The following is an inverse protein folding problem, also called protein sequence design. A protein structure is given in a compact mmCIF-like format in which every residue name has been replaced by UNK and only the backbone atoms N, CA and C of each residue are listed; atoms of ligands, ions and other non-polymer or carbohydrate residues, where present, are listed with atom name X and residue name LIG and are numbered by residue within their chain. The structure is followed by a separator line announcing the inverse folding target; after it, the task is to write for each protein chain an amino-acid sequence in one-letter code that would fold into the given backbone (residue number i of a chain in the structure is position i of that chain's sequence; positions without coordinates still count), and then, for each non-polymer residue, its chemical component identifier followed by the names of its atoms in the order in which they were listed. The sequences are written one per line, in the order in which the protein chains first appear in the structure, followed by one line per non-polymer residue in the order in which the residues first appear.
data_IF_038477680165
#
_entry.id   IF_038477680165
#
_cell.length_a   1.000
_cell.length_b   1.000
_cell.length_c   1.000
_cell.angle_alpha   90.00
_cell.angle_beta   90.00
_cell.angle_gamma   90.00
#
_symmetry.space_group_name_H-M   'P 1'
#
loop_
_entity.id
_entity.type
_entity.pdbx_description
1 polymer ?
#
# COMPACT_ATOMS: atom_id res chain seq x y z
N UNK A 1 -36.83 -48.68 -21.61
CA UNK A 1 -35.93 -48.01 -22.79
C UNK A 1 -36.19 -46.08 -22.71
N UNK A 2 -35.06 -45.24 -22.66
CA UNK A 2 -34.70 -44.09 -22.56
C UNK A 2 -36.13 -43.56 -23.23
N UNK A 3 -36.92 -43.16 -22.83
CA UNK A 3 -38.04 -42.10 -22.88
C UNK A 3 -37.44 -40.99 -23.62
N UNK A 4 -36.74 -40.57 -24.18
CA UNK A 4 -36.20 -39.38 -24.65
C UNK A 4 -37.33 -38.26 -25.13
N UNK A 5 -37.29 -37.10 -24.56
CA UNK A 5 -38.52 -36.03 -24.57
C UNK A 5 -38.62 -35.08 -25.80
N UNK A 6 -39.32 -34.96 -26.89
CA UNK A 6 -38.80 -33.68 -27.59
C UNK A 6 -39.99 -32.66 -27.36
N UNK A 7 -39.74 -31.05 -27.35
CA UNK A 7 -40.31 -30.26 -27.27
C UNK A 7 -40.49 -29.25 -28.34
N UNK A 8 -41.21 -29.17 -29.22
CA UNK A 8 -41.05 -28.47 -30.60
C UNK A 8 -40.74 -27.05 -30.60
N UNK A 9 -40.07 -26.32 -31.71
CA UNK A 9 -40.87 -24.96 -31.96
C UNK A 9 -42.17 -24.41 -31.34
N UNK A 10 -41.82 -23.21 -30.21
CA UNK A 10 -43.09 -22.19 -29.68
C UNK A 10 -43.70 -23.30 -28.91
N UNK A 11 -43.71 -24.18 -28.88
CA UNK A 11 -44.59 -25.01 -27.82
C UNK A 11 -44.43 -24.78 -26.22
N UNK A 12 -45.44 -25.10 -25.47
CA UNK A 12 -45.24 -25.03 -24.33
C UNK A 12 -45.59 -26.50 -23.90
N UNK A 13 -44.80 -27.36 -22.72
CA UNK A 13 -44.86 -28.94 -22.39
C UNK A 13 -44.84 -28.94 -20.84
N UNK A 14 -46.08 -29.85 -20.49
CA UNK A 14 -45.64 -29.46 -18.93
C UNK A 14 -44.73 -31.42 -18.97
N UNK A 15 -44.10 -31.29 -18.06
CA UNK A 15 -42.89 -31.98 -18.04
C UNK A 15 -42.68 -32.42 -16.74
N UNK A 16 -42.72 -33.35 -15.69
CA UNK A 16 -42.14 -34.03 -14.47
C UNK A 16 -41.02 -34.07 -14.44
N UNK A 17 -40.73 -35.59 -15.13
CA UNK A 17 -39.68 -35.87 -15.02
C UNK A 17 -39.55 -37.03 -16.61
N UNK A 18 -38.55 -36.72 -16.66
CA UNK A 18 -38.11 -37.09 -18.02
C UNK A 18 -36.59 -38.78 -17.54
N UNK A 19 -36.90 -39.87 -17.95
CA UNK A 19 -36.08 -40.98 -17.98
C UNK A 19 -35.28 -41.34 -19.16
N UNK A 20 -34.75 -40.52 -19.64
CA UNK A 20 -34.04 -39.86 -20.75
C UNK A 20 -33.54 -38.80 -21.16
N UNK A 21 -32.90 -38.12 -22.22
CA UNK A 21 -32.64 -37.35 -22.72
C UNK A 21 -34.30 -35.47 -23.05
N UNK A 22 -33.79 -34.47 -22.56
CA UNK A 22 -34.36 -33.60 -22.84
C UNK A 22 -33.83 -32.69 -24.23
N UNK A 23 -34.96 -33.00 -24.99
CA UNK A 23 -34.35 -31.92 -26.50
C UNK A 23 -35.82 -30.84 -26.45
N UNK A 24 -35.11 -29.50 -26.16
CA UNK A 24 -36.06 -27.87 -26.19
C UNK A 24 -35.98 -27.19 -27.24
N UNK A 25 -36.56 -27.07 -28.73
CA UNK A 25 -36.28 -25.88 -29.63
C UNK A 25 -37.26 -24.72 -29.32
N UNK A 26 -36.30 -23.79 -29.16
CA UNK A 26 -37.49 -22.91 -29.38
C UNK A 26 -38.54 -22.28 -27.77
N UNK A 27 -39.26 -23.25 -27.29
CA UNK A 27 -39.76 -23.70 -26.14
C UNK A 27 -39.38 -23.00 -24.87
N UNK A 28 -41.26 -23.47 -23.92
CA UNK A 28 -41.23 -23.11 -22.65
C UNK A 28 -41.50 -24.86 -21.76
N UNK A 29 -40.77 -25.03 -20.88
CA UNK A 29 -40.91 -26.44 -20.06
C UNK A 29 -41.90 -25.79 -18.81
N UNK A 30 -42.51 -26.13 -18.25
CA UNK A 30 -42.81 -26.47 -16.43
C UNK A 30 -43.10 -27.60 -15.89
N UNK A 31 -43.27 -27.93 -15.18
CA UNK A 31 -43.76 -28.76 -14.08
C UNK A 31 -45.46 -28.29 -14.15
N UNK A 32 -45.91 -29.53 -13.84
CA UNK A 32 -47.48 -29.58 -13.30
C UNK A 32 -47.79 -29.20 -12.22
N UNK A 33 -46.94 -29.22 -10.86
CA UNK A 33 -46.94 -28.65 -10.02
C UNK A 33 -46.38 -27.16 -9.90
N UNK A 34 -47.16 -25.77 -9.35
CA UNK A 34 -46.67 -24.42 -9.06
C UNK A 34 -45.53 -24.49 -7.90
N UNK A 35 -43.81 -24.16 -8.83
CA UNK A 35 -42.98 -24.51 -8.08
C UNK A 35 -42.42 -25.78 -8.27
N UNK A 36 -43.13 -26.90 -9.11
CA UNK A 36 -42.31 -28.09 -9.11
C UNK A 36 -41.39 -28.50 -9.60
N UNK A 37 -40.02 -29.48 -9.92
CA UNK A 37 -38.95 -29.51 -10.16
C UNK A 37 -39.02 -30.63 -11.65
N UNK A 38 -38.19 -30.00 -12.53
CA UNK A 38 -38.44 -31.16 -13.87
C UNK A 38 -36.97 -31.52 -13.64
N UNK A 39 -37.08 -33.26 -13.82
CA UNK A 39 -35.79 -34.20 -13.71
C UNK A 39 -35.68 -34.99 -14.59
N UNK A 40 -34.60 -34.68 -15.19
CA UNK A 40 -33.66 -35.08 -16.55
C UNK A 40 -32.80 -36.37 -15.92
N UNK A 41 -32.98 -37.96 -16.08
CA UNK A 41 -32.15 -38.49 -15.89
C UNK A 41 -30.72 -38.32 -16.87
N UNK A 42 -30.85 -37.86 -18.28
CA UNK A 42 -29.97 -37.64 -18.82
C UNK A 42 -29.66 -36.03 -19.36
N UNK A 43 -29.00 -36.04 -20.52
CA UNK A 43 -28.83 -34.49 -21.06
C UNK A 43 -29.93 -33.53 -21.28
N UNK A 44 -30.12 -32.51 -20.94
CA UNK A 44 -30.92 -31.08 -21.43
C UNK A 44 -30.44 -30.75 -22.90
N UNK A 45 -30.63 -30.41 -23.92
CA UNK A 45 -30.19 -29.89 -24.97
C UNK A 45 -31.48 -28.78 -25.66
N UNK A 46 -30.60 -27.69 -25.23
CA UNK A 46 -31.65 -26.61 -25.55
C UNK A 46 -31.29 -26.02 -27.17
N UNK A 47 -31.60 -25.32 -27.77
CA UNK A 47 -31.91 -24.73 -29.33
C UNK A 47 -32.72 -23.59 -29.47
N UNK A 48 -31.85 -21.96 -29.37
CA UNK A 48 -32.54 -21.13 -29.42
C UNK A 48 -33.19 -20.54 -28.18
N UNK A 49 -33.87 -19.41 -27.88
CA UNK A 49 -34.69 -19.25 -26.59
C UNK A 49 -35.67 -20.21 -26.05
N UNK A 50 -34.81 -20.83 -24.86
CA UNK A 50 -35.20 -21.82 -24.05
C UNK A 50 -36.03 -21.13 -22.43
N UNK A 51 -36.99 -21.69 -22.28
CA UNK A 51 -37.69 -21.20 -20.95
C UNK A 51 -37.88 -22.30 -20.19
N UNK A 52 -37.43 -22.27 -19.00
CA UNK A 52 -37.99 -23.46 -18.06
C UNK A 52 -38.35 -22.53 -16.94
N UNK A 53 -40.04 -22.52 -16.70
CA UNK A 53 -41.01 -22.04 -15.62
C UNK A 53 -40.55 -22.71 -14.25
N UNK A 54 -39.59 -23.71 -14.16
CA UNK A 54 -39.48 -24.26 -12.87
C UNK A 54 -38.15 -24.62 -12.84
N UNK A 55 -37.97 -25.40 -11.27
CA UNK A 55 -36.27 -25.73 -11.30
C UNK A 55 -36.17 -26.72 -12.11
N UNK A 56 -34.54 -26.89 -12.69
CA UNK A 56 -34.18 -27.79 -13.44
C UNK A 56 -32.97 -28.98 -12.81
N UNK A 57 -33.52 -29.98 -12.83
CA UNK A 57 -32.23 -31.20 -12.17
C UNK A 57 -32.47 -32.13 -13.49
N UNK A 58 -30.52 -32.09 -14.06
CA UNK A 58 -30.28 -32.72 -15.05
C UNK A 58 -28.93 -32.97 -15.32
N UNK A 59 -28.16 -34.10 -15.62
CA UNK A 59 -26.65 -34.12 -16.03
C UNK A 59 -25.93 -33.42 -16.47
N UNK A 60 -26.60 -33.15 -17.83
CA UNK A 60 -25.90 -31.45 -18.36
C UNK A 60 -26.91 -30.76 -19.41
N UNK A 61 -26.26 -29.46 -18.83
CA UNK A 61 -27.04 -28.62 -19.76
C UNK A 61 -26.48 -28.24 -21.05
N UNK A 62 -27.06 -27.91 -21.83
CA UNK A 62 -26.31 -27.89 -23.28
C UNK A 62 -26.94 -26.81 -24.37
N UNK A 63 -26.85 -25.54 -24.38
CA UNK A 63 -27.32 -24.30 -25.05
C UNK A 63 -26.54 -24.38 -26.71
N UNK A 64 -27.53 -24.56 -27.38
CA UNK A 64 -27.08 -23.61 -29.00
C UNK A 64 -28.05 -22.62 -29.52
N UNK A 65 -27.20 -21.19 -29.29
CA UNK A 65 -27.66 -20.32 -30.44
C UNK A 65 -29.03 -19.73 -29.76
N UNK A 66 -28.85 -19.33 -28.42
CA UNK A 66 -30.22 -18.72 -28.02
C UNK A 66 -30.00 -18.32 -26.38
N UNK A 67 -30.62 -17.66 -25.84
CA UNK A 67 -30.83 -17.84 -23.92
C UNK A 67 -31.73 -18.81 -23.34
N UNK A 68 -31.13 -19.12 -22.36
CA UNK A 68 -31.73 -20.21 -21.63
C UNK A 68 -32.18 -18.98 -20.29
N UNK A 69 -33.47 -19.43 -20.11
CA UNK A 69 -33.79 -18.98 -18.82
C UNK A 69 -34.48 -19.91 -17.24
N UNK A 70 -33.98 -20.42 -16.50
CA UNK A 70 -34.88 -20.94 -15.74
C UNK A 70 -34.98 -20.59 -14.75
N UNK A 71 -36.13 -20.30 -14.28
CA UNK A 71 -37.11 -19.51 -13.58
C UNK A 71 -37.71 -20.63 -11.91
N UNK A 72 -36.68 -21.12 -11.43
CA UNK A 72 -35.92 -21.71 -10.54
C UNK A 72 -34.36 -22.24 -10.48
N UNK A 73 -34.41 -22.88 -9.44
CA UNK A 73 -32.86 -23.82 -8.94
C UNK A 73 -32.90 -24.55 -10.38
N UNK A 74 -31.20 -24.08 -10.62
CA UNK A 74 -30.59 -25.01 -11.39
C UNK A 74 -29.56 -26.04 -10.91
N UNK A 75 -29.66 -27.46 -11.00
CA UNK A 75 -28.72 -28.34 -10.65
C UNK A 75 -28.51 -28.99 -11.62
N UNK A 76 -27.24 -28.77 -12.04
CA UNK A 76 -26.32 -29.91 -13.09
C UNK A 76 -25.29 -30.98 -12.37
N UNK A 77 -25.28 -32.20 -12.61
CA UNK A 77 -24.44 -33.08 -12.10
C UNK A 77 -23.21 -32.66 -12.68
N UNK A 78 -22.84 -32.96 -13.97
CA UNK A 78 -21.71 -32.75 -14.29
C UNK A 78 -21.48 -31.49 -14.92
N UNK A 79 -22.04 -31.06 -16.42
CA UNK A 79 -21.66 -29.37 -16.75
C UNK A 79 -22.83 -28.92 -17.46
N UNK A 80 -22.38 -27.62 -17.81
CA UNK A 80 -23.57 -26.06 -18.31
C UNK A 80 -22.69 -26.12 -19.70
N UNK A 81 -22.91 -26.39 -20.76
CA UNK A 81 -22.32 -25.76 -22.31
C UNK A 81 -23.10 -24.59 -22.75
N UNK A 82 -23.21 -23.11 -22.83
CA UNK A 82 -23.75 -22.40 -24.11
C UNK A 82 -23.23 -21.78 -24.66
N UNK A 83 -23.23 -22.22 -26.09
CA UNK A 83 -22.51 -21.69 -26.75
C UNK A 83 -23.53 -20.56 -27.97
N UNK A 84 -22.85 -19.67 -27.80
CA UNK A 84 -23.39 -17.81 -28.54
C UNK A 84 -24.46 -17.66 -27.71
N UNK A 85 -25.22 -18.01 -26.50
CA UNK A 85 -26.24 -18.00 -25.65
C UNK A 85 -25.74 -17.45 -24.22
N UNK A 86 -26.82 -17.01 -23.36
CA UNK A 86 -27.01 -16.30 -22.02
C UNK A 86 -27.30 -17.60 -21.50
N UNK A 87 -27.18 -17.94 -20.27
CA UNK A 87 -27.94 -18.08 -18.93
C UNK A 87 -28.21 -17.61 -17.84
N UNK A 88 -29.74 -17.57 -17.56
CA UNK A 88 -30.26 -16.88 -16.33
C UNK A 88 -31.14 -18.29 -15.68
N UNK A 89 -30.57 -17.76 -14.16
CA UNK A 89 -31.23 -18.67 -13.70
C UNK A 89 -32.06 -17.83 -12.43
N UNK A 90 -32.67 -17.94 -12.08
CA UNK A 90 -33.64 -16.81 -10.66
C UNK A 90 -33.66 -17.62 -9.86
N UNK A 91 -33.36 -18.52 -9.32
CA UNK A 91 -32.67 -19.11 -7.69
C UNK A 91 -31.21 -19.51 -7.71
N UNK A 92 -30.83 -20.60 -7.53
CA UNK A 92 -29.54 -21.27 -6.75
C UNK A 92 -29.22 -21.80 -8.25
N UNK A 93 -27.81 -21.95 -8.26
CA UNK A 93 -27.04 -22.76 -9.43
C UNK A 93 -25.60 -23.36 -8.90
N UNK A 94 -26.23 -24.59 -9.35
CA UNK A 94 -24.63 -25.92 -8.63
C UNK A 94 -24.53 -26.74 -9.98
N UNK A 95 -23.01 -26.69 -10.28
CA UNK A 95 -22.60 -27.87 -11.07
C UNK A 95 -20.99 -28.02 -10.83
N UNK A 96 -20.38 -29.02 -11.01
CA UNK A 96 -18.98 -28.79 -11.29
C UNK A 96 -18.57 -28.06 -11.84
N UNK A 97 -19.36 -27.86 -13.58
CA UNK A 97 -18.69 -27.05 -14.87
C UNK A 97 -19.73 -26.49 -15.34
N UNK A 98 -19.34 -24.79 -15.65
CA UNK A 98 -19.90 -24.12 -16.35
C UNK A 98 -19.24 -23.19 -17.13
N UNK A 99 -19.61 -23.58 -18.72
CA UNK A 99 -18.54 -22.56 -19.90
C UNK A 99 -19.82 -21.68 -20.48
N UNK A 100 -19.74 -20.54 -20.60
CA UNK A 100 -21.09 -19.62 -21.14
C UNK A 100 -20.24 -18.33 -21.58
N UNK A 101 -20.33 -18.50 -23.29
CA UNK A 101 -19.69 -17.38 -24.23
C UNK A 101 -19.99 -16.49 -23.82
N UNK A 102 -21.32 -16.34 -23.83
CA UNK A 102 -21.50 -14.50 -23.32
C UNK A 102 -21.54 -13.80 -21.63
N UNK A 103 -22.93 -14.77 -21.26
CA UNK A 103 -22.84 -14.20 -19.77
C UNK A 103 -24.09 -15.10 -19.11
N UNK A 104 -23.66 -15.19 -17.88
CA UNK A 104 -24.39 -15.95 -16.53
C UNK A 104 -24.94 -14.69 -15.66
N UNK A 105 -26.69 -15.20 -15.00
CA UNK A 105 -26.82 -14.25 -14.13
C UNK A 105 -27.86 -15.20 -13.42
N UNK A 106 -27.11 -15.44 -12.25
CA UNK A 106 -27.63 -16.10 -10.42
C UNK A 106 -28.32 -15.40 -9.68
N UNK A 107 -29.62 -15.11 -9.77
CA UNK A 107 -30.45 -14.89 -8.80
C UNK A 107 -30.36 -15.15 -7.45
N UNK A 108 -29.88 -16.36 -6.90
CA UNK A 108 -29.34 -16.87 -5.60
C UNK A 108 -28.24 -17.06 -5.55
N UNK A 109 -27.83 -18.56 -4.91
CA UNK A 109 -26.36 -18.70 -4.85
C UNK A 109 -25.75 -19.62 -6.07
N UNK A 110 -24.24 -19.04 -5.97
CA UNK A 110 -23.45 -20.16 -6.96
C UNK A 110 -22.65 -20.96 -6.49
N UNK A 111 -22.84 -22.00 -6.60
CA UNK A 111 -21.61 -23.40 -6.19
C UNK A 111 -21.25 -24.26 -7.35
N UNK A 112 -20.30 -23.20 -7.91
CA UNK A 112 -19.57 -24.31 -8.59
C UNK A 112 -17.97 -24.55 -9.09
N UNK A 113 -17.42 -25.61 -9.02
CA UNK A 113 -16.06 -25.83 -8.85
C UNK A 113 -14.96 -25.14 -10.56
N UNK A 114 -15.68 -25.13 -11.13
CA UNK A 114 -15.26 -23.94 -12.31
C UNK A 114 -16.17 -23.59 -13.48
N UNK A 115 -15.88 -21.88 -13.58
CA UNK A 115 -16.86 -21.36 -13.95
C UNK A 115 -16.15 -20.90 -15.13
N UNK A 116 -16.13 -21.00 -16.35
CA UNK A 116 -16.01 -19.74 -17.24
C UNK A 116 -16.72 -19.04 -17.84
N UNK A 117 -16.82 -17.90 -18.58
CA UNK A 117 -17.77 -16.96 -18.67
C UNK A 117 -16.77 -16.19 -19.60
N UNK A 118 -17.20 -16.11 -21.28
CA UNK A 118 -16.60 -15.26 -22.14
C UNK A 118 -17.20 -13.68 -22.13
N UNK A 119 -18.04 -13.07 -21.07
CA UNK A 119 -18.38 -11.83 -21.15
C UNK A 119 -18.78 -11.80 -19.43
N UNK A 120 -20.05 -12.25 -19.25
CA UNK A 120 -20.26 -11.40 -18.04
C UNK A 120 -20.82 -12.39 -16.71
N UNK A 121 -20.30 -12.51 -15.52
CA UNK A 121 -20.63 -13.17 -14.63
C UNK A 121 -21.28 -12.50 -13.46
N UNK A 122 -22.55 -12.45 -13.48
CA UNK A 122 -23.45 -11.82 -12.18
C UNK A 122 -24.26 -13.10 -11.17
N UNK A 123 -23.98 -12.25 -9.92
CA UNK A 123 -24.48 -13.36 -9.06
C UNK A 123 -24.99 -12.77 -7.98
N UNK A 124 -26.21 -12.65 -7.40
CA UNK A 124 -27.16 -12.17 -6.60
C UNK A 124 -26.61 -12.01 -4.89
N UNK A 125 -26.65 -13.61 -4.64
CA UNK A 125 -26.05 -14.51 -3.69
C UNK A 125 -24.94 -14.60 -3.36
N UNK A 126 -24.19 -15.90 -2.67
CA UNK A 126 -23.26 -16.01 -2.20
C UNK A 126 -22.56 -16.64 -3.88
N UNK A 127 -20.81 -16.73 -4.34
CA UNK A 127 -20.33 -17.27 -5.35
C UNK A 127 -19.47 -17.94 -3.94
N UNK A 128 -19.50 -19.83 -4.55
CA UNK A 128 -18.18 -20.71 -4.21
C UNK A 128 -17.91 -21.37 -5.21
N UNK A 129 -16.62 -20.93 -5.42
CA UNK A 129 -15.97 -21.82 -6.38
C UNK A 129 -14.67 -22.57 -6.19
N UNK A 130 -13.86 -22.85 -7.13
CA UNK A 130 -12.71 -23.35 -6.95
C UNK A 130 -11.54 -22.35 -7.84
N UNK A 131 -12.26 -22.40 -9.15
CA UNK A 131 -11.98 -21.21 -10.51
C UNK A 131 -13.52 -20.63 -11.09
N UNK A 132 -12.84 -18.78 -11.00
CA UNK A 132 -13.50 -18.30 -11.73
C UNK A 132 -12.80 -17.86 -12.99
N UNK A 133 -13.08 -18.21 -14.02
CA UNK A 133 -12.52 -17.70 -15.31
C UNK A 133 -13.49 -16.62 -16.48
N UNK A 134 -13.44 -15.30 -16.34
CA UNK A 134 -14.41 -14.37 -16.51
C UNK A 134 -13.56 -13.38 -17.83
N UNK A 135 -14.15 -13.38 -19.14
CA UNK A 135 -13.30 -12.47 -19.84
C UNK A 135 -13.67 -10.75 -19.86
N UNK A 136 -15.05 -10.89 -19.44
CA UNK A 136 -15.57 -9.11 -19.23
C UNK A 136 -15.61 -9.23 -17.44
N UNK A 137 -16.66 -9.36 -17.09
CA UNK A 137 -16.84 -8.62 -15.74
C UNK A 137 -17.31 -9.73 -14.94
N UNK A 138 -16.85 -9.65 -13.64
CA UNK A 138 -17.40 -10.75 -12.35
C UNK A 138 -17.75 -10.09 -11.52
N UNK A 139 -19.36 -9.81 -11.02
CA UNK A 139 -20.20 -9.07 -10.13
C UNK A 139 -20.51 -10.38 -9.35
N UNK A 140 -20.52 -10.07 -7.97
CA UNK A 140 -21.41 -10.66 -6.51
C UNK A 140 -21.49 -9.67 -5.99
N UNK A 141 -23.05 -9.48 -5.51
CA UNK A 141 -23.88 -8.70 -4.03
C UNK A 141 -23.17 -9.21 -2.92
N UNK A 142 -23.18 -10.63 -2.45
CA UNK A 142 -22.40 -11.35 -1.38
C UNK A 142 -21.52 -11.26 -1.42
N UNK A 143 -20.93 -12.55 -0.37
CA UNK A 143 -19.56 -13.14 -0.18
C UNK A 143 -19.17 -13.94 -1.57
N UNK A 144 -17.99 -13.65 -1.49
CA UNK A 144 -17.06 -14.33 -2.11
C UNK A 144 -16.26 -15.96 -1.83
N UNK A 145 -16.47 -17.12 -1.97
CA UNK A 145 -15.07 -18.15 -1.32
C UNK A 145 -14.47 -19.01 -2.66
N UNK A 146 -13.81 -17.79 -3.38
CA UNK A 146 -13.11 -18.63 -4.43
C UNK A 146 -11.95 -18.72 -4.54
N UNK A 147 -11.09 -20.04 -4.47
CA UNK A 147 -9.52 -20.19 -4.48
C UNK A 147 -8.73 -19.74 -5.69
N UNK A 148 -9.11 -19.19 -6.92
CA UNK A 148 -8.72 -18.42 -7.73
C UNK A 148 -9.87 -18.01 -8.70
N UNK A 149 -9.37 -16.40 -8.45
CA UNK A 149 -10.43 -15.49 -9.82
C UNK A 149 -9.35 -14.98 -10.77
N UNK A 150 -9.74 -15.01 -11.74
CA UNK A 150 -9.13 -14.56 -12.86
C UNK A 150 -10.28 -13.59 -14.17
N UNK A 151 -9.91 -12.28 -14.33
CA UNK A 151 -11.10 -11.72 -14.78
C UNK A 151 -10.20 -10.34 -15.64
N UNK A 152 -10.50 -10.34 -16.76
CA UNK A 152 -9.99 -10.13 -18.46
C UNK A 152 -10.28 -8.31 -18.22
N UNK A 153 -11.83 -8.13 -17.50
CA UNK A 153 -11.92 -6.83 -17.01
C UNK A 153 -11.97 -6.04 -15.67
N UNK A 154 -12.69 -6.73 -14.88
CA UNK A 154 -13.06 -6.02 -13.75
C UNK A 154 -13.93 -7.53 -12.52
N UNK A 155 -13.63 -6.75 -11.07
CA UNK A 155 -14.25 -7.99 -10.60
C UNK A 155 -14.55 -6.70 -9.41
N UNK A 156 -16.12 -7.11 -8.80
CA UNK A 156 -17.00 -6.31 -7.71
C UNK A 156 -17.26 -7.16 -6.54
N UNK A 157 -16.89 -7.48 -5.66
CA UNK A 157 -17.05 -7.98 -4.81
C UNK A 157 -18.27 -7.63 -3.69
N UNK A 158 -19.11 -7.46 -3.27
CA UNK A 158 -20.43 -7.02 -2.15
C UNK A 158 -20.17 -7.31 -0.88
N UNK A 159 -19.59 -8.52 -0.55
CA UNK A 159 -19.57 -9.23 0.42
C UNK A 159 -18.35 -9.10 0.88
N UNK A 160 -18.09 -10.39 2.04
CA UNK A 160 -16.63 -10.14 2.39
C UNK A 160 -16.00 -11.47 1.31
N UNK A 161 -14.67 -11.45 1.00
CA UNK A 161 -13.57 -12.06 -0.19
C UNK A 161 -13.13 -13.14 0.67
N UNK A 162 -12.85 -14.18 0.44
CA UNK A 162 -11.80 -14.99 0.85
C UNK A 162 -11.66 -15.60 -0.72
N UNK A 163 -9.81 -15.84 -1.09
CA UNK A 163 -9.71 -16.09 -2.36
C UNK A 163 -8.33 -16.40 -2.33
N UNK A 164 -7.55 -17.02 -2.65
CA UNK A 164 -5.97 -17.81 -2.60
C UNK A 164 -5.44 -16.40 -3.67
N UNK A 165 -6.16 -16.33 -5.18
CA UNK A 165 -5.35 -15.72 -5.87
C UNK A 165 -6.60 -14.81 -6.68
N UNK A 166 -6.20 -13.50 -6.44
CA UNK A 166 -7.05 -13.00 -7.78
C UNK A 166 -6.74 -11.75 -8.36
N UNK A 167 -7.28 -12.34 -9.71
CA UNK A 167 -6.36 -11.64 -10.55
C UNK A 167 -6.97 -10.53 -11.82
N UNK A 168 -6.82 -9.78 -12.03
CA UNK A 168 -8.15 -8.59 -12.56
C UNK A 168 -7.05 -7.69 -13.74
N UNK A 169 -7.35 -7.65 -14.88
CA UNK A 169 -6.81 -6.80 -16.26
C UNK A 169 -7.39 -5.65 -15.80
N UNK A 170 -8.28 -5.06 -15.40
CA UNK A 170 -8.39 -3.77 -15.29
C UNK A 170 -8.62 -3.26 -13.83
N UNK A 171 -10.11 -3.67 -12.43
CA UNK A 171 -10.15 -3.10 -11.66
C UNK A 171 -10.92 -4.45 -10.75
N UNK A 172 -10.28 -4.28 -9.20
CA UNK A 172 -11.10 -5.05 -8.14
C UNK A 172 -11.48 -4.38 -7.32
N UNK A 173 -12.43 -4.27 -6.48
CA UNK A 173 -13.60 -3.80 -6.16
C UNK A 173 -14.37 -4.70 -5.11
N UNK A 174 -13.28 -4.82 -3.62
CA UNK A 174 -14.30 -5.12 -2.47
C UNK A 174 -15.14 -4.25 -1.33
N UNK A 175 -15.99 -4.70 -1.25
CA UNK A 175 -16.73 -3.66 -0.34
C UNK A 175 -17.14 -4.32 1.18
N UNK A 176 -16.85 -5.67 1.46
CA UNK A 176 -16.28 -5.97 2.28
C UNK A 176 -15.06 -6.62 2.95
N UNK A 177 -14.63 -7.31 4.26
CA UNK A 177 -13.44 -7.67 4.47
C UNK A 177 -12.71 -8.44 2.82
N UNK A 178 -11.64 -8.70 2.85
CA UNK A 178 -11.32 -9.46 1.92
C UNK A 178 -9.48 -10.29 2.81
N UNK A 179 -9.73 -11.40 2.57
CA UNK A 179 -8.78 -12.25 2.97
C UNK A 179 -7.74 -13.17 1.49
N UNK A 180 -7.01 -12.45 1.63
CA UNK A 180 -6.48 -13.27 -0.26
C UNK A 180 -4.67 -13.61 -0.05
N UNK A 181 -4.28 -14.08 -0.58
CA UNK A 181 -2.91 -14.63 -0.66
C UNK A 181 -2.23 -13.61 -1.49
N UNK A 182 -2.66 -13.45 -3.13
CA UNK A 182 -2.18 -12.61 -3.68
C UNK A 182 -3.33 -12.21 -4.79
N UNK A 183 -2.95 -10.81 -4.87
CA UNK A 183 -3.92 -9.52 -5.48
C UNK A 183 -2.89 -9.19 -6.76
N UNK A 184 -3.45 -9.69 -7.83
CA UNK A 184 -2.73 -8.89 -9.30
C UNK A 184 -3.03 -8.41 -9.97
N UNK A 185 -3.34 -7.28 -10.09
CA UNK A 185 -4.14 -5.88 -11.00
C UNK A 185 -3.32 -4.97 -11.44
N UNK A 186 -4.03 -5.11 -13.29
CA UNK A 186 -3.27 -4.25 -13.72
C UNK A 186 -3.39 -2.81 -14.04
N UNK A 187 -4.61 -2.58 -13.51
CA UNK A 187 -5.59 -0.86 -13.04
C UNK A 187 -5.06 -0.68 -11.80
N UNK A 188 -6.82 -0.64 -11.21
CA UNK A 188 -6.95 -0.25 -9.71
C UNK A 188 -7.19 -1.42 -8.83
N UNK A 189 -7.16 -1.18 -7.80
CA UNK A 189 -7.64 -2.06 -6.78
C UNK A 189 -8.44 -0.91 -5.55
N UNK A 190 -9.70 -1.19 -5.11
CA UNK A 190 -10.60 -0.44 -3.91
C UNK A 190 -10.96 -1.41 -2.68
N UNK A 191 -10.36 -1.00 -2.03
CA UNK A 191 -11.07 -1.65 -0.80
C UNK A 191 -11.62 -1.26 0.51
N UNK A 192 -12.62 -1.16 0.49
CA UNK A 192 -13.84 -0.33 1.43
C UNK A 192 -13.92 -1.46 2.77
N UNK A 193 -13.63 -2.14 2.80
CA UNK A 193 -13.43 -3.37 3.93
C UNK A 193 -12.10 -3.51 4.63
N UNK A 194 -11.61 -3.82 5.81
CA UNK A 194 -10.43 -4.74 6.13
C UNK A 194 -9.70 -5.60 5.29
N UNK A 195 -8.78 -5.28 4.94
CA UNK A 195 -7.83 -6.00 4.07
C UNK A 195 -6.86 -6.51 4.68
N UNK A 196 -6.60 -8.25 4.53
CA UNK A 196 -5.66 -8.50 5.07
C UNK A 196 -5.33 -9.97 3.91
N UNK A 197 -3.98 -9.33 3.22
CA UNK A 197 -3.48 -9.99 2.12
C UNK A 197 -1.70 -9.92 1.88
N UNK A 198 -1.35 -11.17 1.62
CA UNK A 198 -0.03 -11.67 2.09
C UNK A 198 0.86 -10.70 0.74
N UNK A 199 0.53 -10.48 -0.20
CA UNK A 199 0.89 -9.51 -1.75
C UNK A 199 -0.02 -9.11 -3.09
N UNK A 200 0.13 -7.88 -2.91
CA UNK A 200 -0.72 -6.87 -3.84
C UNK A 200 0.13 -6.55 -4.98
N UNK A 201 0.24 -6.70 -6.28
CA UNK A 201 1.08 -6.23 -7.02
C UNK A 201 0.19 -5.55 -7.93
N UNK A 202 0.15 -4.33 -8.24
CA UNK A 202 -0.90 -3.55 -8.69
C UNK A 202 -0.11 -2.41 -10.03
N UNK A 203 -0.55 -2.29 -11.15
CA UNK A 203 0.30 -1.32 -11.78
C UNK A 203 -0.70 0.22 -11.83
N UNK A 204 -1.75 0.30 -11.54
CA UNK A 204 -1.87 1.22 -11.24
C UNK A 204 -2.00 2.38 -10.36
N UNK A 205 -3.79 1.95 -9.46
CA UNK A 205 -3.82 2.47 -8.31
C UNK A 205 -4.03 1.49 -6.88
N UNK A 206 -3.86 1.61 -5.82
CA UNK A 206 -4.54 1.24 -4.75
C UNK A 206 -5.04 1.76 -3.48
N UNK A 207 -6.47 1.45 -3.37
CA UNK A 207 -6.95 2.33 -2.06
C UNK A 207 -7.40 1.20 -1.43
N UNK A 208 -7.16 1.27 -0.25
CA UNK A 208 -7.41 0.28 1.05
C UNK A 208 -8.05 1.04 2.38
N UNK A 209 -9.30 0.67 2.94
CA UNK A 209 -9.71 1.21 3.76
C UNK A 209 -8.36 1.53 4.61
N UNK A 210 -7.69 -0.30 5.67
CA UNK A 210 -6.43 -0.29 6.59
C UNK A 210 -6.72 -1.62 6.21
N UNK A 211 -5.44 -2.68 7.48
CA UNK A 211 -5.25 -3.92 8.25
C UNK A 211 -4.28 -4.47 7.68
N UNK A 212 -3.70 -5.24 7.21
CA UNK A 212 -2.41 -6.27 7.09
C UNK A 212 -2.64 -6.39 5.19
N UNK A 213 -1.15 -5.95 5.47
CA UNK A 213 -0.96 -6.54 3.81
C UNK A 213 0.99 -6.17 3.88
N UNK A 214 1.07 -7.63 3.52
CA UNK A 214 2.86 -7.68 4.03
C UNK A 214 3.55 -7.00 3.19
N UNK A 215 3.27 -7.49 1.23
CA UNK A 215 4.24 -7.20 0.24
C UNK A 215 3.18 -6.37 -0.62
N UNK A 216 3.58 -4.84 -0.49
CA UNK A 216 2.59 -4.29 -1.52
C UNK A 216 3.69 -3.36 -2.49
N UNK A 217 3.27 -3.72 -3.89
CA UNK A 217 3.87 -3.23 -5.28
C UNK A 217 2.87 -2.50 -6.02
N UNK A 218 2.94 -1.26 -6.28
CA UNK A 218 2.12 -0.05 -7.01
C UNK A 218 2.94 0.14 -7.89
N UNK A 219 2.68 0.53 -9.22
CA UNK A 219 3.42 1.21 -10.21
C UNK A 219 3.13 2.94 -10.18
N UNK A 220 1.32 2.78 -9.98
CA UNK A 220 1.33 4.13 -9.49
C UNK A 220 1.24 4.69 -8.06
N UNK A 221 -0.13 4.74 -7.23
CA UNK A 221 -0.44 5.33 -6.05
C UNK A 221 -0.35 4.26 -4.91
N UNK A 222 -0.51 4.38 -3.78
CA UNK A 222 -1.10 3.73 -2.79
C UNK A 222 -1.85 4.66 -1.60
N UNK A 223 -3.20 4.29 -1.82
CA UNK A 223 -3.47 5.38 -0.54
C UNK A 223 -4.32 4.31 0.42
N UNK A 224 -4.39 4.93 2.15
CA UNK A 224 -4.94 3.81 3.36
C UNK A 224 -5.50 5.08 4.05
N UNK A 225 -6.75 4.64 4.14
CA UNK A 225 -7.42 5.56 4.69
C UNK A 225 -7.28 5.39 6.62
N UNK A 226 -7.08 4.05 7.17
CA UNK A 226 -6.53 3.87 8.57
C UNK A 226 -5.37 3.21 8.62
N UNK A 227 -4.79 2.87 9.88
CA UNK A 227 -3.55 2.30 10.32
C UNK A 227 -3.29 1.00 9.15
N UNK A 228 -1.88 1.07 9.12
CA UNK A 228 -1.89 -0.41 8.01
C UNK A 228 -0.78 -1.50 8.60
N UNK A 229 -0.73 -1.96 9.05
CA UNK A 229 0.72 -3.10 8.73
C UNK A 229 0.80 -3.53 7.54
N UNK A 230 2.46 -3.89 7.67
CA UNK A 230 2.70 -4.09 6.28
C UNK A 230 4.54 -4.62 6.71
N UNK A 231 5.38 -5.44 5.92
CA UNK A 231 6.57 -5.63 6.07
C UNK A 231 7.13 -4.93 4.82
N UNK A 232 6.85 -4.47 3.63
CA UNK A 232 7.22 -4.09 2.37
C UNK A 232 6.56 -3.00 1.48
N UNK A 233 6.42 -1.90 1.58
CA UNK A 233 6.09 -1.36 0.15
C UNK A 233 7.09 -0.84 -0.36
N UNK A 234 7.03 -1.17 -1.95
CA UNK A 234 7.67 -0.20 -2.98
C UNK A 234 6.48 0.03 -4.26
N UNK A 235 6.74 1.47 -4.33
CA UNK A 235 5.69 2.00 -5.03
C UNK A 235 6.44 3.59 -6.13
N UNK A 236 6.08 3.45 -7.09
CA UNK A 236 6.62 4.12 -8.44
C UNK A 236 6.22 5.55 -8.27
N UNK A 237 5.13 5.75 -7.93
CA UNK A 237 4.66 7.17 -7.55
C UNK A 237 4.48 7.70 -5.94
N UNK A 238 3.71 7.78 -5.60
CA UNK A 238 3.34 8.49 -4.37
C UNK A 238 2.73 6.79 -3.35
N UNK A 239 2.47 7.72 -1.99
CA UNK A 239 1.85 6.53 -1.01
C UNK A 239 1.16 7.79 -0.19
N UNK A 240 0.19 7.92 0.44
CA UNK A 240 -0.55 8.48 1.51
C UNK A 240 -0.98 7.34 2.21
N UNK A 241 -0.78 6.84 3.60
CA UNK A 241 -1.33 5.93 4.73
C UNK A 241 -1.45 7.47 5.82
N UNK A 242 -2.46 6.61 6.80
CA UNK A 242 -2.92 7.84 8.08
C UNK A 242 -1.70 7.65 9.01
N UNK A 243 -1.17 6.43 8.88
CA UNK A 243 -0.02 5.86 9.95
C UNK A 243 0.17 4.39 9.92
N UNK A 244 0.81 3.48 11.05
CA UNK A 244 0.80 1.83 11.10
C UNK A 244 2.62 1.93 11.82
N UNK A 245 2.33 0.49 11.42
CA UNK A 245 3.95 -0.37 11.95
C UNK A 245 4.14 -1.23 10.23
N UNK A 246 5.66 -1.04 10.15
CA UNK A 246 6.15 -2.42 9.17
C UNK A 246 7.40 -1.83 8.69
N UNK A 247 7.80 -2.66 7.92
CA UNK A 247 9.38 -2.86 7.40
C UNK A 247 10.24 -1.70 6.61
N UNK A 248 10.29 -2.04 5.27
CA UNK A 248 10.52 -1.32 4.36
C UNK A 248 9.83 -0.17 3.32
N UNK A 249 10.24 0.48 3.18
CA UNK A 249 9.26 1.80 2.03
C UNK A 249 10.26 2.25 1.30
N UNK A 250 10.00 1.80 0.21
CA UNK A 250 10.94 2.65 -1.17
C UNK A 250 9.80 3.35 -2.56
N UNK A 251 9.65 4.21 -2.40
CA UNK A 251 8.94 5.31 -3.21
C UNK A 251 9.65 6.12 -4.27
N UNK A 252 9.34 6.09 -5.27
CA UNK A 252 9.90 6.84 -6.33
C UNK A 252 9.82 8.23 -5.75
N UNK A 253 8.62 8.68 -5.82
CA UNK A 253 7.83 10.18 -5.86
C UNK A 253 7.93 10.33 -4.33
N UNK A 254 6.64 10.50 -3.68
CA UNK A 254 6.23 11.20 -2.43
C UNK A 254 5.70 10.32 -1.23
N UNK A 255 6.19 10.03 -0.17
CA UNK A 255 5.45 9.46 0.69
C UNK A 255 4.97 10.80 1.73
N UNK A 256 3.80 9.93 2.39
CA UNK A 256 3.23 10.85 3.39
C UNK A 256 2.23 9.89 4.27
N UNK A 257 2.28 10.57 5.59
CA UNK A 257 2.01 9.86 6.81
C UNK A 257 1.30 10.51 7.40
N UNK A 258 -0.03 10.69 7.92
CA UNK A 258 -1.02 11.10 8.07
C UNK A 258 -0.94 11.22 9.87
N UNK A 259 -0.33 10.27 10.57
CA UNK A 259 -0.29 9.84 11.62
C UNK A 259 1.13 9.47 12.26
N UNK A 260 1.58 8.71 13.52
CA UNK A 260 2.73 7.93 13.85
C UNK A 260 3.07 6.97 13.24
N UNK A 261 3.93 6.98 12.79
CA UNK A 261 4.38 5.72 11.62
C UNK A 261 5.98 5.42 12.55
N UNK A 262 6.14 3.70 12.73
CA UNK A 262 6.89 2.84 13.04
C UNK A 262 7.60 2.19 11.83
N UNK A 263 8.57 2.11 11.33
CA UNK A 263 9.22 1.84 10.05
C UNK A 263 10.99 0.51 10.54
N UNK A 264 11.34 0.13 9.91
CA UNK A 264 12.34 -0.92 9.46
C UNK A 264 13.31 0.54 8.48
N UNK A 265 13.42 0.84 7.34
CA UNK A 265 13.81 1.93 6.80
C UNK A 265 13.12 2.72 5.47
N UNK A 266 13.67 3.27 5.29
CA UNK A 266 12.05 4.34 4.54
C UNK A 266 13.34 5.11 3.16
N UNK A 267 13.35 4.63 1.90
CA UNK A 267 13.78 5.26 0.77
C UNK A 267 12.86 6.04 0.25
N UNK A 268 13.05 7.12 -0.30
CA UNK A 268 12.48 7.80 -1.35
C UNK A 268 13.42 9.11 -1.86
N UNK A 269 13.04 9.02 -2.83
CA UNK A 269 13.52 10.12 -4.40
C UNK A 269 12.81 11.25 -4.08
N UNK A 270 11.89 11.55 -3.51
CA UNK A 270 11.72 12.91 -3.91
C UNK A 270 11.69 13.41 -2.21
N UNK A 271 10.14 13.34 -1.48
CA UNK A 271 9.67 14.00 -0.02
C UNK A 271 9.32 12.56 0.65
N UNK A 272 9.38 12.69 2.02
CA UNK A 272 8.33 12.38 3.21
C UNK A 272 8.03 13.57 3.67
N UNK A 273 6.29 13.62 3.71
CA UNK A 273 5.89 13.92 4.86
C UNK A 273 5.03 13.24 5.98
N UNK A 274 5.86 12.84 7.67
CA UNK A 274 4.82 12.44 8.47
C UNK A 274 4.57 13.52 9.64
N UNK A 275 3.00 13.78 9.86
CA UNK A 275 2.24 14.84 10.14
C UNK A 275 2.36 14.00 12.31
N UNK A 276 2.59 13.26 12.24
CA UNK A 276 3.13 12.29 13.67
C UNK A 276 4.45 12.06 14.61
N UNK A 277 4.75 11.37 14.86
CA UNK A 277 6.42 10.77 15.22
C UNK A 277 6.51 10.03 14.22
N UNK A 278 8.19 9.45 13.94
CA UNK A 278 8.44 8.93 13.02
C UNK A 278 9.87 7.71 13.58
N UNK A 279 9.38 6.76 13.77
CA UNK A 279 10.20 5.87 15.24
C UNK A 279 10.68 4.46 13.71
N UNK A 280 12.05 4.77 13.71
CA UNK A 280 12.83 3.47 12.86
C UNK A 280 14.02 3.35 12.60
N UNK A 281 14.52 2.39 11.97
CA UNK A 281 16.24 2.31 11.73
C UNK A 281 16.76 3.39 11.00
N UNK A 282 16.46 3.74 9.13
CA UNK A 282 16.89 4.77 9.20
C UNK A 282 16.09 5.06 7.91
N UNK A 283 16.39 6.47 7.63
CA UNK A 283 15.56 7.44 6.65
C UNK A 283 16.96 7.69 5.39
N UNK A 284 16.69 7.56 4.22
CA UNK A 284 17.39 7.71 3.17
C UNK A 284 16.29 9.02 2.30
N UNK A 285 16.27 10.33 2.40
CA UNK A 285 15.58 11.08 1.26
C UNK A 285 16.51 12.23 -0.04
N UNK A 286 15.96 11.88 -0.74
CA UNK A 286 16.98 12.52 -2.24
C UNK A 286 16.52 14.03 -2.04
N UNK A 287 15.52 14.38 -1.40
CA UNK A 287 14.81 16.06 -1.64
C UNK A 287 14.57 16.17 -0.02
N UNK A 288 13.35 16.20 0.53
CA UNK A 288 13.27 16.35 1.92
C UNK A 288 12.18 15.57 2.88
N UNK A 289 13.06 15.34 4.30
CA UNK A 289 11.96 14.70 5.52
C UNK A 289 11.64 15.55 6.03
N UNK A 290 10.36 15.90 6.24
CA UNK A 290 9.43 16.42 7.36
C UNK A 290 8.81 15.76 8.12
N UNK A 291 8.75 16.10 9.38
CA UNK A 291 8.22 15.42 10.47
C UNK A 291 7.77 16.16 12.00
N UNK A 292 6.17 16.75 11.99
CA UNK A 292 5.77 17.13 12.69
C UNK A 292 5.71 16.79 14.07
N UNK A 293 6.16 15.84 14.47
CA UNK A 293 6.27 15.54 15.91
C UNK A 293 7.74 14.99 15.99
N UNK A 294 8.07 14.33 16.74
CA UNK A 294 10.06 13.63 17.31
C UNK A 294 10.05 12.78 15.83
N UNK A 295 11.41 12.55 15.28
CA UNK A 295 12.00 11.48 14.70
C UNK A 295 12.72 11.01 15.23
N UNK A 296 13.00 9.91 15.76
CA UNK A 296 13.81 8.80 16.83
C UNK A 296 14.25 7.44 15.72
N UNK A 297 15.49 7.31 14.84
CA UNK A 297 16.61 6.18 14.54
C UNK A 297 17.43 5.75 15.09
N UNK A 298 17.18 4.20 15.03
CA UNK A 298 18.48 3.75 15.63
C UNK A 298 19.99 3.65 14.88
N UNK A 299 19.66 3.90 13.61
CA UNK A 299 21.27 4.43 12.56
C UNK A 299 20.99 5.55 11.57
N UNK A 300 20.76 5.64 10.79
CA UNK A 300 21.38 6.85 10.22
C UNK A 300 19.85 7.44 9.36
N UNK A 301 20.24 9.29 9.52
CA UNK A 301 19.37 10.10 8.82
C UNK A 301 19.82 10.67 7.47
N UNK A 302 19.80 10.46 6.46
CA UNK A 302 20.38 11.06 5.07
C UNK A 302 19.46 11.66 4.23
N UNK A 303 19.44 13.10 3.97
CA UNK A 303 18.84 13.66 3.53
C UNK A 303 19.47 14.33 2.57
N UNK A 304 19.03 14.31 1.11
CA UNK A 304 19.92 15.36 -0.08
C UNK A 304 19.53 16.87 0.54
N UNK A 305 18.32 17.50 0.70
CA UNK A 305 18.17 18.68 0.88
C UNK A 305 17.88 19.58 2.01
N UNK A 306 16.66 19.04 2.47
CA UNK A 306 16.08 19.63 4.04
C UNK A 306 15.61 18.31 4.78
N UNK A 307 15.78 18.21 6.24
CA UNK A 307 15.36 17.72 7.25
C UNK A 307 14.83 18.60 8.43
N UNK A 308 13.48 18.30 8.49
CA UNK A 308 12.98 19.05 9.50
C UNK A 308 11.70 18.38 10.41
N UNK A 309 12.31 18.63 11.86
CA UNK A 309 11.59 17.84 13.11
C UNK A 309 10.79 19.07 13.80
N UNK A 310 9.28 18.76 14.41
CA UNK A 310 8.73 20.01 15.06
C UNK A 310 9.45 19.48 16.78
N UNK A 311 10.05 18.35 16.95
CA UNK A 311 10.44 18.09 18.26
C UNK A 311 11.89 17.80 17.86
N UNK A 312 12.26 16.79 18.31
CA UNK A 312 13.77 15.98 18.61
C UNK A 312 13.97 15.31 17.08
N UNK A 313 14.79 15.16 16.54
CA UNK A 313 15.66 14.80 15.87
C UNK A 313 16.61 13.74 16.54
N UNK A 314 16.67 12.48 16.62
CA UNK A 314 17.46 11.57 17.14
C UNK A 314 17.89 10.57 16.42
N UNK A 315 19.79 9.98 15.97
CA UNK A 315 19.69 9.23 14.88
C UNK A 315 21.18 8.49 15.82
N UNK A 316 22.01 7.59 14.75
CA UNK A 316 23.18 7.78 15.24
C UNK A 316 24.51 8.61 14.62
N UNK A 317 23.84 8.73 13.06
CA UNK A 317 24.37 9.63 12.29
C UNK A 317 23.30 10.83 11.25
N UNK A 318 23.53 12.02 11.65
CA UNK A 318 22.51 12.85 10.83
C UNK A 318 23.73 13.99 9.80
N UNK A 319 23.06 13.42 8.26
CA UNK A 319 23.96 13.76 7.15
C UNK A 319 22.98 14.49 6.13
N UNK A 320 23.05 15.67 6.34
CA UNK A 320 22.29 16.27 5.34
C UNK A 320 22.91 17.39 4.67
N UNK A 321 22.43 17.39 2.93
CA UNK A 321 23.18 18.21 2.73
C UNK A 321 22.55 19.64 2.48
N UNK A 322 21.91 19.91 2.63
CA UNK A 322 21.30 21.32 2.97
C UNK A 322 20.98 22.11 4.77
N UNK A 323 20.32 21.61 4.49
CA UNK A 323 19.21 22.28 5.98
C UNK A 323 18.93 20.94 7.26
N UNK A 324 18.69 21.26 8.51
CA UNK A 324 18.35 19.91 9.49
C UNK A 324 17.93 21.45 10.20
N UNK A 325 16.81 21.41 10.92
CA UNK A 325 15.76 22.29 11.50
C UNK A 325 14.79 21.51 12.31
N UNK A 326 15.33 21.66 13.88
CA UNK A 326 14.83 20.59 14.65
C UNK A 326 14.43 21.80 16.11
N UNK A 327 13.84 21.33 17.30
CA UNK A 327 13.88 21.89 18.80
C UNK A 327 15.47 21.53 18.97
N UNK A 328 15.54 19.97 19.12
CA UNK A 328 16.71 19.49 19.42
C UNK A 328 17.33 18.23 18.61
N UNK A 329 18.86 18.43 18.37
CA UNK A 329 19.46 17.33 17.48
C UNK A 329 20.25 16.92 18.30
N UNK A 330 19.84 15.42 18.15
CA UNK A 330 20.89 14.85 19.23
C UNK A 330 21.52 13.10 17.99
N UNK A 331 23.05 13.35 17.78
CA UNK A 331 23.96 12.09 16.91
C UNK A 331 24.54 11.61 17.71
N UNK A 332 24.55 9.91 17.93
CA UNK A 332 25.62 9.23 18.37
C UNK A 332 26.84 9.49 18.21
N UNK A 333 27.56 9.35 16.75
CA UNK A 333 28.64 9.37 15.81
C UNK A 333 28.63 11.36 15.68
N UNK A 334 27.80 12.02 14.06
CA UNK A 334 27.92 12.43 13.75
C UNK A 334 26.67 13.53 13.23
N UNK A 335 27.16 14.86 13.37
CA UNK A 335 26.29 15.76 12.77
C UNK A 335 26.88 16.61 11.43
N UNK A 336 26.48 16.45 10.62
CA UNK A 336 27.13 17.17 8.85
C UNK A 336 25.97 17.60 8.51
N UNK A 337 26.26 18.76 8.37
CA UNK A 337 25.15 19.85 7.34
C UNK A 337 25.80 21.13 7.17
N UNK A 338 25.04 21.41 6.20
CA UNK A 338 25.60 22.93 5.79
C UNK A 338 24.45 24.08 6.89
N UNK A 339 23.28 23.89 6.90
CA UNK A 339 22.81 24.68 8.19
C UNK A 339 21.94 23.53 9.02
N UNK A 340 22.39 24.63 10.89
CA UNK A 340 21.75 23.79 11.65
C UNK A 340 20.51 24.75 12.09
N UNK A 341 19.42 24.46 12.36
CA UNK A 341 18.72 25.62 13.25
C UNK A 341 18.56 24.85 14.57
N UNK A 342 18.41 25.08 15.57
CA UNK A 342 17.75 24.38 16.85
C UNK A 342 18.08 25.30 17.60
N UNK A 343 17.07 25.48 18.48
CA UNK A 343 16.28 26.06 19.61
C UNK A 343 16.75 25.71 20.69
N UNK A 344 16.73 24.70 21.64
CA UNK A 344 17.19 23.72 22.37
C UNK A 344 18.97 23.58 22.79
N UNK A 345 19.42 23.15 20.84
CA UNK A 345 20.73 23.31 20.80
C UNK A 345 20.66 21.43 20.11
N UNK A 346 22.41 21.20 19.57
CA UNK A 346 22.31 20.22 19.11
C UNK A 346 23.80 19.48 19.48
N UNK A 347 23.90 17.84 19.57
CA UNK A 347 24.80 17.38 20.72
C UNK A 347 25.22 16.40 19.50
N UNK A 348 26.68 15.60 19.28
CA UNK A 348 27.08 14.39 18.79
C UNK A 348 28.42 14.47 18.98
N UNK A 349 29.22 13.10 18.61
CA UNK A 349 30.99 13.04 18.85
C UNK A 349 31.41 14.08 18.10
N UNK A 350 30.96 14.31 17.01
CA UNK A 350 31.72 14.46 15.78
C UNK A 350 30.21 15.73 15.14
N UNK A 351 30.18 17.18 14.93
CA UNK A 351 29.88 18.42 14.60
C UNK A 351 30.50 19.11 13.03
N UNK A 352 30.53 18.95 11.58
CA UNK A 352 30.78 19.46 10.71
C UNK A 352 29.95 20.36 10.58
N UNK A 353 30.23 21.52 10.27
CA UNK A 353 29.27 22.72 9.53
C UNK A 353 29.97 23.07 7.90
N UNK A 354 29.30 23.08 6.85
CA UNK A 354 29.58 23.37 5.74
C UNK A 354 30.45 24.46 5.37
N UNK A 355 30.65 24.68 4.12
CA UNK A 355 31.28 25.79 3.44
C UNK A 355 30.39 27.17 3.03
N UNK A 356 30.52 28.05 4.44
CA UNK A 356 28.91 29.42 4.58
C UNK A 356 28.04 29.50 5.27
N UNK A 357 27.80 28.02 6.06
CA UNK A 357 27.28 27.47 6.88
C UNK A 357 26.90 27.96 7.66
N UNK A 358 25.55 28.00 8.51
CA UNK A 358 25.08 28.65 9.39
C UNK A 358 24.41 27.81 10.88
N UNK A 359 24.82 27.86 11.86
CA UNK A 359 24.47 27.06 12.87
C UNK A 359 23.99 28.52 13.83
N UNK A 360 22.92 28.24 14.04
CA UNK A 360 21.80 29.23 15.16
C UNK A 360 21.45 27.73 16.31
N UNK A 361 21.47 28.09 17.74
CA UNK A 361 21.61 27.52 19.02
C UNK A 361 23.05 26.76 19.31
N UNK A 362 22.85 26.66 20.34
CA UNK A 362 24.43 26.00 20.95
C UNK A 362 24.28 24.34 20.65
N UNK A 363 26.18 24.40 20.02
CA UNK A 363 26.60 23.00 19.28
C UNK A 363 27.08 22.54 20.96
N UNK A 364 27.05 21.36 21.22
CA UNK A 364 27.84 20.36 21.82
C UNK A 364 28.27 19.25 21.67
N UNK A 365 29.53 19.43 21.51
CA UNK A 365 30.40 17.59 20.79
C UNK A 365 31.75 17.53 21.26
N UNK A 366 32.42 16.40 21.03
CA UNK A 366 33.56 15.96 21.42
C UNK A 366 34.18 16.77 20.53
N UNK A 367 34.16 16.98 19.13
CA UNK A 367 34.91 17.44 18.29
C UNK A 367 34.02 18.21 17.16
N UNK A 368 34.47 20.40 17.11
CA UNK A 368 33.74 20.46 15.97
C UNK A 368 34.55 21.32 15.17
N UNK A 369 34.25 20.90 13.41
CA UNK A 369 34.92 21.73 12.52
C UNK A 369 34.09 22.53 11.95
N UNK A 370 33.92 23.75 12.21
CA UNK A 370 33.42 25.10 11.43
C UNK A 370 34.04 25.03 9.76
N UNK A 371 33.32 25.28 8.59
CA UNK A 371 34.37 25.36 7.12
C UNK A 371 34.66 26.65 7.02
N UNK A 372 34.73 26.94 5.90
CA UNK A 372 35.56 28.63 5.42
C UNK A 372 33.51 29.39 5.13
N UNK A 373 34.34 30.74 6.15
CA UNK A 373 33.23 31.33 6.02
C UNK A 373 32.02 31.33 6.22
N UNK A 374 31.98 30.21 7.27
CA UNK A 374 29.92 29.83 8.25
C UNK A 374 29.96 30.62 9.32
N UNK A 375 29.00 30.67 9.92
CA UNK A 375 28.54 31.35 11.09
C UNK A 375 28.06 30.45 12.01
N UNK A 376 28.17 30.46 13.40
CA UNK A 376 28.08 29.93 15.00
C UNK A 376 27.48 30.69 16.00
N UNK A 377 26.41 30.46 16.91
CA UNK A 377 26.61 30.94 18.23
C UNK A 377 27.33 30.63 19.11
N UNK A 378 26.84 29.23 19.90
CA UNK A 378 27.74 29.27 21.03
C UNK A 378 28.15 27.84 20.81
N UNK A 379 29.81 26.84 20.52
CA UNK A 379 30.32 25.91 20.31
C UNK A 379 30.91 25.89 21.88
N UNK A 380 30.24 24.67 22.95
CA UNK A 380 30.98 23.37 23.83
C UNK A 380 31.54 22.61 22.69
N UNK A 381 33.07 22.03 22.78
CA UNK A 381 33.56 21.00 22.77
C UNK A 381 34.81 21.05 23.12
N UNK A 382 35.37 19.36 23.06
CA UNK A 382 37.05 19.12 23.63
C UNK A 382 37.80 19.86 22.34
N UNK A 383 37.90 19.78 21.55
CA UNK A 383 38.38 20.40 20.05
C UNK A 383 37.70 21.15 19.04
N UNK A 384 37.51 22.23 18.82
CA UNK A 384 37.52 23.44 18.17
C UNK A 384 38.39 23.59 17.32
N UNK A 385 37.77 23.69 15.76
CA UNK A 385 38.48 24.17 14.63
C UNK A 385 37.58 24.85 13.69
N UNK A 386 37.99 26.43 13.91
CA UNK A 386 37.45 27.12 12.41
C UNK A 386 38.16 27.41 11.73
N UNK A 387 37.90 27.26 10.60
CA UNK A 387 38.77 27.34 9.10
C UNK A 387 38.30 28.85 8.63
N UNK A 388 39.07 29.55 7.82
CA UNK A 388 39.50 30.72 6.98
C UNK A 388 38.07 31.29 7.27
N UNK A 389 37.58 32.47 7.63
CA UNK A 389 36.83 33.54 7.46
C UNK A 389 35.14 33.24 8.40
N UNK A 390 35.64 32.28 9.63
CA UNK A 390 34.30 31.88 10.21
C UNK A 390 33.91 33.35 11.67
N UNK A 391 32.47 32.63 11.59
CA UNK A 391 32.21 33.82 12.58
C UNK A 391 31.90 32.91 13.69
N UNK A 392 31.91 33.58 14.93
CA UNK A 392 31.11 32.31 16.42
C UNK A 392 30.71 33.00 17.28
N UNK A 393 30.00 33.20 18.04
CA UNK A 393 29.61 34.17 19.33
C UNK A 393 30.22 33.75 20.56
N UNK A 394 30.30 32.17 20.98
CA UNK A 394 31.26 31.64 22.17
C UNK A 394 31.95 30.59 22.17
N UNK A 395 33.17 30.46 22.20
CA UNK A 395 33.72 29.12 22.08
C UNK A 395 34.50 28.89 23.52
N UNK A 396 33.56 27.40 23.65
CA UNK A 396 34.41 27.01 25.29
C UNK A 396 34.94 25.78 24.56
N UNK A 397 35.71 25.83 25.09
CA UNK A 397 37.20 24.13 25.07
C UNK A 397 38.48 24.02 24.94
N UNK A 398 38.65 22.67 25.38
CA UNK A 398 40.02 22.18 25.78
C UNK A 398 40.83 22.57 24.87
N UNK A 399 40.57 22.07 23.38
CA UNK A 399 41.82 22.62 22.70
C UNK A 399 40.87 23.86 21.17
N UNK A 400 41.79 24.71 20.78
CA UNK A 400 40.62 25.36 20.41
C UNK A 400 41.91 26.14 18.98
N UNK A 401 41.53 26.06 17.93
CA UNK A 401 41.90 26.25 16.67
C UNK A 401 41.86 27.57 15.66
N UNK A 402 41.92 28.28 15.42
CA UNK A 402 41.15 29.29 14.74
C UNK A 402 42.61 29.97 14.16
N UNK A 403 41.98 29.51 12.43
CA UNK A 403 42.70 29.81 10.93
C UNK A 403 42.50 31.60 11.02
N UNK A 404 43.07 31.44 9.61
CA UNK A 404 42.99 33.22 9.42
C UNK A 404 41.70 34.22 8.95
N UNK A 405 41.55 35.44 9.25
CA UNK A 405 40.33 36.22 9.06
C UNK A 405 39.24 35.72 10.04
N UNK A 406 38.99 34.73 10.87
CA UNK A 406 38.06 34.60 11.93
C UNK A 406 37.59 35.40 12.68
N UNK A 407 36.44 35.91 13.85
CA UNK A 407 35.82 36.98 14.28
C UNK A 407 35.20 36.19 15.15
N UNK A 408 35.51 36.63 16.82
CA UNK A 408 34.86 36.10 17.77
C UNK A 408 34.20 36.78 18.08
N UNK A 409 33.08 37.32 18.35
CA UNK A 409 32.11 38.58 19.37
C UNK A 409 31.88 38.19 20.90
N UNK A 410 31.71 37.13 21.24
CA UNK A 410 31.82 37.16 22.42
C UNK A 410 32.77 36.16 22.97
N UNK A 411 32.68 35.19 24.17
CA UNK A 411 33.90 34.92 24.84
C UNK A 411 35.02 34.22 24.40
N UNK A 412 36.14 33.60 24.42
CA UNK A 412 36.50 32.29 24.32
C UNK A 412 37.18 31.71 25.76
N UNK A 413 36.57 30.51 25.56
CA UNK A 413 37.43 29.84 27.19
C UNK A 413 38.06 28.80 27.10
N UNK A 414 39.25 28.41 27.39
CA UNK A 414 39.69 26.94 27.02
C UNK A 414 40.95 26.55 28.35
N UNK A 415 41.30 25.25 28.12
CA UNK A 415 41.74 24.77 29.57
C UNK A 415 43.06 23.81 29.17
N UNK A 416 43.31 23.45 27.60
CA UNK A 416 44.28 23.11 27.94
C UNK A 416 45.51 24.15 26.33
N UNK A 417 45.04 24.49 24.95
CA UNK A 417 45.24 25.20 24.47
C UNK A 417 44.88 25.92 23.54
N UNK A 418 44.97 27.48 22.98
CA UNK A 418 44.93 27.91 21.77
C UNK A 418 45.75 28.54 20.86
N UNK A 419 45.38 27.98 19.28
CA UNK A 419 45.99 28.34 18.84
C UNK A 419 45.41 29.29 17.23
N UNK A 420 45.96 30.69 17.36
CA UNK A 420 45.20 31.81 16.43
C UNK A 420 45.89 31.68 14.91
N UNK A 421 45.92 31.76 13.74
CA UNK A 421 46.75 32.76 13.09
C UNK A 421 46.50 33.86 12.60
N UNK A 422 47.20 34.82 11.66
CA UNK A 422 46.56 35.96 11.29
C UNK A 422 45.70 36.51 11.10
N UNK A 423 45.09 37.49 11.35
CA UNK A 423 44.25 38.49 11.46
C UNK A 423 42.65 37.94 12.13
N UNK A 424 43.14 37.29 12.85
CA UNK A 424 42.13 36.41 14.49
C UNK A 424 41.44 37.94 14.87
N UNK A 425 40.13 37.98 15.08
CA UNK A 425 39.48 39.35 15.68
C UNK A 425 38.88 38.55 16.88
N UNK A 426 39.04 38.90 18.52
CA UNK A 426 38.86 38.49 19.20
C UNK A 426 38.17 39.45 20.07
N UNK A 427 36.81 39.83 20.34
CA UNK A 427 36.01 41.12 20.96
C UNK A 427 36.18 41.05 22.77
N UNK A 428 36.62 39.89 22.74
CA UNK A 428 37.11 39.75 24.51
C UNK A 428 38.29 39.13 24.16
N UNK A 429 39.04 39.23 25.42
CA UNK A 429 40.81 38.69 26.00
C UNK A 429 40.57 37.27 25.78
N UNK A 430 41.04 36.20 25.15
CA UNK A 430 40.85 34.68 25.22
C UNK A 430 41.36 34.85 26.98
N UNK A 431 40.48 33.36 27.41
CA UNK A 431 40.89 33.61 29.20
C UNK A 431 41.26 31.54 29.18
N UNK A 432 42.06 31.63 29.75
CA UNK A 432 42.72 30.18 29.89
C UNK A 432 41.97 29.86 31.56
N UNK A 433 40.95 28.59 31.62
CA UNK A 433 40.41 28.06 32.76
C UNK A 433 40.39 26.55 33.32
N UNK A 434 40.33 26.65 34.61
CA UNK A 434 40.64 25.28 35.01
C UNK A 434 39.70 24.16 34.70
N UNK A 435 38.35 25.30 34.63
CA UNK A 435 37.36 24.17 34.16
C UNK A 435 36.28 25.05 33.28
N UNK A 436 35.36 24.54 32.29
CA UNK A 436 34.64 25.23 31.15
C UNK A 436 33.46 25.00 32.19
N UNK A 437 32.14 25.96 31.59
CA UNK A 437 31.27 26.51 31.69
C UNK A 437 30.28 24.93 31.57
N UNK A 438 29.67 24.98 32.38
CA UNK A 438 28.16 23.42 32.11
C UNK A 438 27.50 23.80 30.75
N UNK A 439 27.85 22.89 29.28
CA UNK A 439 26.86 23.10 28.19
C UNK A 439 25.96 23.11 28.56
N UNK A 440 24.72 23.61 27.56
CA UNK A 440 24.06 23.86 27.80
C UNK A 440 22.44 22.71 27.56
N UNK A 441 22.75 21.24 27.15
CA UNK A 441 22.33 20.21 26.68
C UNK A 441 22.60 19.30 27.42
#
# INVERSE_FOLDING_TARGET
MPDDVRVPRRTLKEIDEVEGDLSVDEGVVRSSKPGGVIRVSGYTECRDDCTFESSLVTSELRGRDGDILVEGDLSVQDSIKINRGRLEVSGDLTSKKMEVDRSVSVGGDMDVERARVGGTLRVRGKSKATHVDVGGSFKTESDAEIEEIDVGGSVQIGGATKSGIIKSGGSFKGYGPVDAELIDVGGTVKIDGEAKVEEIDVGGSVKLTGGLARDIRVGGTLKSSDPLEFERIRVGGSVKISGGKGGDIDVGGTFKSDGDLTFENIDVGGTVKIDGNAYGRNIEVGGTAKVDGDMELTEDLRVGGKAEAGGLIKARSVLVGGKVEARRVEALDEIRTNTLKTRDGAKADYIELGRRGEAEGPIVARKVLIRERARVEDIHADEVTLRRGCRALNIYANRVTVETDCRISGEVKYTDSLRAERNVHFAYEPEKTEKLPEPPL
#
